data_IF_160840008654
#
_entry.id   IF_160840008654
#
_cell.length_a   1.000
_cell.length_b   1.000
_cell.length_c   1.000
_cell.angle_alpha   90.00
_cell.angle_beta   90.00
_cell.angle_gamma   90.00
#
_symmetry.space_group_name_H-M   'P 1'
#
loop_
_entity.id
_entity.type
_entity.pdbx_description
1 polymer ?
#
# COMPACT_ATOMS: atom_id res chain seq x y z
N UNK A 1 8.72 8.30 -13.93
CA UNK A 1 7.63 8.53 -13.31
C UNK A 1 7.26 8.48 -12.19
N UNK A 2 7.30 9.59 -10.76
CA UNK A 2 7.18 9.28 -9.95
C UNK A 2 5.61 8.69 -9.44
N UNK A 3 5.97 7.21 -8.22
CA UNK A 3 4.97 6.31 -8.79
C UNK A 3 3.90 6.89 -7.09
N UNK A 4 4.42 7.32 -6.37
CA UNK A 4 3.35 8.31 -5.45
C UNK A 4 4.00 10.19 -5.44
N UNK A 5 3.08 10.97 -5.54
CA UNK A 5 3.32 12.64 -6.01
C UNK A 5 2.47 12.79 -4.34
N UNK A 6 3.38 14.14 -3.95
CA UNK A 6 3.08 14.62 -3.09
C UNK A 6 1.52 15.55 -2.96
N UNK A 7 1.03 15.55 -4.10
CA UNK A 7 -0.08 16.37 -4.44
C UNK A 7 -1.33 15.00 -4.33
N UNK A 8 -0.90 14.00 -4.42
CA UNK A 8 -2.22 12.56 -4.33
C UNK A 8 -1.96 12.01 -2.91
N UNK A 9 -0.97 11.96 -2.24
CA UNK A 9 -0.58 10.83 -1.38
C UNK A 9 0.09 11.74 -0.19
N UNK A 10 -0.21 10.74 1.36
CA UNK A 10 0.32 11.34 2.73
C UNK A 10 1.68 10.39 2.48
N UNK A 11 2.54 10.53 2.58
CA UNK A 11 3.54 9.82 3.24
C UNK A 11 3.94 9.79 5.02
N UNK A 12 3.97 9.24 5.52
CA UNK A 12 4.02 9.15 6.92
C UNK A 12 5.35 7.94 8.03
N UNK A 13 5.94 7.94 8.12
CA UNK A 13 6.99 7.32 8.70
C UNK A 13 6.84 7.48 10.50
N UNK A 14 6.19 6.03 11.17
CA UNK A 14 6.37 6.10 12.44
C UNK A 14 7.63 5.76 13.41
N UNK A 15 7.35 5.71 14.61
CA UNK A 15 8.55 5.79 15.56
C UNK A 15 9.09 4.45 15.78
N UNK A 16 8.69 3.34 14.79
CA UNK A 16 9.13 1.97 14.33
C UNK A 16 9.70 1.65 13.19
N UNK A 17 9.77 2.76 12.12
CA UNK A 17 10.29 3.15 10.63
C UNK A 17 9.10 2.78 10.33
N UNK A 18 7.98 1.93 10.21
CA UNK A 18 7.08 1.61 9.69
C UNK A 18 6.56 2.52 8.39
N UNK A 19 6.43 2.56 7.06
CA UNK A 19 6.76 3.20 6.30
C UNK A 19 4.63 3.15 5.75
N UNK A 20 4.07 4.24 5.80
CA UNK A 20 2.43 4.42 5.45
C UNK A 20 2.24 5.27 4.12
N UNK A 21 2.00 5.26 2.81
CA UNK A 21 1.45 5.85 2.18
C UNK A 21 0.03 5.70 1.75
N UNK A 22 -1.05 6.39 2.36
CA UNK A 22 -1.88 6.64 1.90
C UNK A 22 -2.71 7.54 0.68
N UNK A 23 -3.41 7.41 -0.52
CA UNK A 23 -4.00 8.29 -0.95
C UNK A 23 -4.88 9.20 -0.41
N UNK A 24 -5.10 10.39 -0.77
CA UNK A 24 -5.98 11.93 -0.16
C UNK A 24 -7.23 11.56 -0.14
N UNK A 25 -7.93 10.34 -0.95
CA UNK A 25 -9.02 10.05 -1.18
C UNK A 25 -9.29 9.30 -0.30
N UNK A 26 -8.68 8.47 0.20
CA UNK A 26 -8.89 7.69 0.93
C UNK A 26 -9.02 5.97 0.07
N UNK A 27 -8.94 6.14 -0.97
CA UNK A 27 -9.17 4.62 -1.56
C UNK A 27 -7.83 3.78 -2.14
N UNK A 28 -6.35 3.98 -1.29
CA UNK A 28 -5.12 3.75 -1.64
C UNK A 28 -4.69 3.54 -0.40
N UNK A 29 -3.98 2.50 -0.18
CA UNK A 29 -2.97 2.38 0.85
C UNK A 29 -2.11 1.37 0.99
N UNK A 30 -0.45 1.97 0.97
CA UNK A 30 0.72 0.93 1.14
C UNK A 30 1.42 1.29 2.74
N UNK A 31 1.21 0.45 3.03
CA UNK A 31 2.60 -0.16 4.58
C UNK A 31 3.34 -0.87 4.25
N UNK A 32 4.81 -0.13 4.99
CA UNK A 32 6.03 -1.29 4.39
C UNK A 32 6.11 -1.44 6.31
N UNK A 33 6.58 -2.64 6.49
CA UNK A 33 6.89 -2.82 8.03
C UNK A 33 8.26 -3.84 7.97
N UNK A 34 9.00 -3.35 8.36
CA UNK A 34 10.57 -3.95 7.68
C UNK A 34 11.54 -4.78 9.28
N UNK A 35 10.07 -4.66 9.94
CA UNK A 35 10.30 -6.00 11.33
C UNK A 35 8.92 -6.71 11.21
N UNK A 36 8.32 -6.53 10.09
CA UNK A 36 7.15 -7.46 10.43
C UNK A 36 6.07 -6.33 11.41
N UNK A 37 4.46 -6.23 10.37
CA UNK A 37 3.69 -5.48 11.40
C UNK A 37 3.01 -6.38 12.55
N UNK A 38 3.11 -5.79 13.43
CA UNK A 38 2.56 -6.27 15.11
C UNK A 38 1.34 -7.02 15.04
N UNK A 39 1.56 -8.44 15.58
CA UNK A 39 -0.15 -9.14 15.69
C UNK A 39 -0.09 -9.46 14.12
N UNK A 40 0.76 -9.35 13.10
CA UNK A 40 0.24 -9.94 11.87
C UNK A 40 1.79 -10.86 11.74
N UNK A 41 1.82 -12.27 10.73
CA UNK A 41 2.50 -12.70 11.39
C UNK A 41 3.74 -13.14 10.28
N UNK A 42 4.46 -12.73 10.40
CA UNK A 42 5.67 -11.73 8.78
C UNK A 42 5.19 -10.65 8.05
N UNK A 43 3.63 -10.41 8.47
CA UNK A 43 3.60 -9.40 6.94
C UNK A 43 4.76 -8.19 7.24
N UNK A 44 5.46 -7.94 5.80
CA UNK A 44 6.12 -7.23 5.75
C UNK A 44 5.68 -6.11 4.89
N UNK A 45 4.48 -6.06 4.32
CA UNK A 45 4.11 -5.39 3.44
C UNK A 45 2.36 -5.29 2.99
N UNK A 46 1.99 -4.48 3.10
CA UNK A 46 0.09 -4.17 3.12
C UNK A 46 -0.46 -3.53 1.73
N UNK A 47 -0.56 -3.75 0.46
CA UNK A 47 -1.72 -3.05 0.39
C UNK A 47 -3.05 -2.73 0.22
N UNK A 48 -3.79 -1.86 0.70
CA UNK A 48 -5.71 -2.07 0.76
C UNK A 48 -6.24 -0.99 -0.35
N UNK A 49 -7.32 -1.46 -0.39
CA UNK A 49 -7.91 -1.24 -1.88
C UNK A 49 -9.54 -0.52 -1.01
N UNK A 50 -9.74 0.36 -1.07
CA UNK A 50 -11.12 0.50 -0.63
C UNK A 50 -12.32 0.52 -1.71
N UNK A 51 -13.02 -0.27 -1.34
CA UNK A 51 -14.20 -0.76 -2.73
C UNK A 51 -15.41 0.70 -2.85
N UNK A 52 -16.19 0.46 -3.89
CA UNK A 52 -17.24 0.77 -4.05
C UNK A 52 -18.49 0.92 -4.19
N UNK A 53 -19.25 1.05 -4.17
CA UNK A 53 -20.50 0.98 -3.98
C UNK A 53 -21.30 -0.44 -4.81
N UNK A 54 -20.39 -0.88 -5.70
CA UNK A 54 -20.60 -1.95 -6.71
C UNK A 54 -19.52 -3.18 -6.78
N UNK A 55 -18.02 -2.90 -6.10
CA UNK A 55 -17.11 -3.17 -6.09
C UNK A 55 -16.78 -3.72 -5.09
N UNK A 56 -16.55 -4.52 -4.23
CA UNK A 56 -15.62 -4.86 -3.29
C UNK A 56 -14.27 -4.26 -3.03
N UNK A 57 -13.94 -3.88 -2.40
CA UNK A 57 -12.58 -3.44 -1.79
C UNK A 57 -11.41 -5.04 -1.43
N UNK A 58 -10.28 -4.96 -1.49
CA UNK A 58 -9.99 -6.04 -0.98
C UNK A 58 -8.03 -5.16 -0.65
N UNK A 59 -7.29 -6.32 -0.08
CA UNK A 59 -5.74 -5.85 0.59
C UNK A 59 -4.92 -7.23 0.16
N UNK A 60 -3.93 -7.05 0.04
CA UNK A 60 -3.05 -7.79 -0.14
C UNK A 60 -1.59 -7.92 0.78
N UNK A 61 -1.09 -8.98 1.38
CA UNK A 61 -0.21 -8.95 2.12
C UNK A 61 1.20 -9.78 1.47
N UNK A 62 1.86 -9.05 1.63
CA UNK A 62 3.61 -9.62 1.11
C UNK A 62 4.56 -10.18 2.67
N UNK A 63 5.34 -11.07 2.62
CA UNK A 63 6.53 -11.25 3.54
C UNK A 63 7.22 -10.11 4.05
N UNK A 64 7.97 -10.01 4.90
CA UNK A 64 9.19 -9.04 4.65
C UNK A 64 10.40 -9.53 4.20
N UNK A 65 10.66 -11.14 3.67
CA UNK A 65 11.39 -11.15 2.55
C UNK A 65 11.39 -10.78 0.96
N UNK A 66 10.26 -10.42 1.16
CA UNK A 66 9.44 -9.64 -0.97
C UNK A 66 10.31 -8.85 -0.89
N UNK A 67 10.89 -8.71 -2.32
CA UNK A 67 11.44 -7.73 -2.82
C UNK A 67 10.99 -6.66 -2.89
N UNK A 68 11.68 -5.34 -2.78
CA UNK A 68 10.75 -3.97 -2.76
C UNK A 68 9.82 -3.86 -4.35
N UNK A 69 10.78 -4.43 -5.51
CA UNK A 69 10.65 -4.12 -7.00
C UNK A 69 9.23 -5.02 -7.62
N UNK A 70 9.36 -6.06 -6.60
CA UNK A 70 7.97 -6.97 -6.77
C UNK A 70 6.53 -5.90 -6.13
N UNK A 71 6.90 -5.85 -4.93
CA UNK A 71 5.87 -4.69 -4.48
C UNK A 71 5.20 -3.61 -4.91
N UNK A 72 6.20 -3.10 -5.76
CA UNK A 72 6.13 -1.90 -6.34
C UNK A 72 5.50 -2.11 -7.92
N UNK A 73 5.65 -3.10 -8.73
CA UNK A 73 5.05 -3.53 -9.53
C UNK A 73 3.45 -3.83 -9.40
N UNK A 74 3.54 -4.40 -8.29
CA UNK A 74 2.26 -4.98 -8.05
C UNK A 74 1.12 -3.49 -7.87
N UNK A 75 2.06 -2.43 -6.88
CA UNK A 75 1.43 -1.19 -6.69
C UNK A 75 0.87 -0.38 -8.08
N UNK A 76 2.10 -0.84 -8.64
CA UNK A 76 1.88 0.20 -10.34
C UNK A 76 0.30 -0.21 -10.72
N UNK A 77 0.18 -1.51 -10.95
CA UNK A 77 -1.11 -2.22 -11.51
C UNK A 77 -2.28 -2.13 -10.39
N UNK A 78 -2.00 -1.86 -9.67
CA UNK A 78 -3.42 -1.44 -8.32
C UNK A 78 -3.68 0.40 -9.00
N UNK A 79 -2.91 1.09 -8.78
CA UNK A 79 -2.86 2.03 -9.02
C UNK A 79 -3.78 2.60 -10.69
N UNK A 80 -3.17 1.93 -11.31
CA UNK A 80 -3.86 2.16 -12.72
C UNK A 80 -5.35 1.30 -12.83
N UNK A 81 -5.04 0.34 -12.43
CA UNK A 81 -6.82 -0.52 -12.28
C UNK A 81 -7.40 0.72 -11.63
N UNK A 82 -7.43 1.33 -10.49
CA UNK A 82 -8.20 2.01 -9.81
C UNK A 82 -8.19 3.49 -10.44
N UNK A 83 -7.28 4.58 -11.02
CA UNK A 83 -7.50 5.28 -11.91
C UNK A 83 -8.81 5.79 -13.12
N UNK A 84 -9.14 4.88 -12.97
CA UNK A 84 -10.16 4.26 -14.18
C UNK A 84 -12.10 4.15 -13.78
N UNK A 85 -12.08 4.16 -12.83
CA UNK A 85 -13.63 3.64 -11.38
C UNK A 85 -13.77 5.36 -11.60
#
# INVERSE_FOLDING_TARGET
MEQFSADDFHLVVDDRADVHVNSKDGCFYLGWFPLGRPGADGEGWRIAVTGTATVPGYHISFGVETPADVVAAAVARVLETSRGL
#
